data_IF_327764267443
#
_entry.id   IF_327764267443
#
_cell.length_a   1.000
_cell.length_b   1.000
_cell.length_c   1.000
_cell.angle_alpha   90.00
_cell.angle_beta   90.00
_cell.angle_gamma   90.00
#
_symmetry.space_group_name_H-M   'P 1'
#
loop_
_entity.id
_entity.type
_entity.pdbx_description
1 polymer ?
#
# COMPACT_ATOMS: atom_id res chain seq x y z
N UNK A 1 1.40 -2.43 5.31
CA UNK A 1 0.26 -1.95 6.10
C UNK A 1 -0.62 -2.90 5.88
N UNK A 2 -0.82 -2.94 7.49
CA UNK A 2 -2.01 -3.89 7.75
C UNK A 2 -3.08 -3.24 8.20
N UNK A 3 -4.49 -3.54 6.92
CA UNK A 3 -5.78 -3.03 8.08
C UNK A 3 -7.01 -4.28 7.90
N UNK A 4 -7.91 -3.44 8.79
CA UNK A 4 -8.97 -4.87 8.74
C UNK A 4 -10.06 -4.15 7.60
N UNK A 5 -10.65 -5.57 7.00
CA UNK A 5 -11.22 -5.74 5.66
C UNK A 5 -12.71 -6.23 5.65
N UNK A 6 -12.60 -7.22 6.19
CA UNK A 6 -13.70 -8.68 7.02
C UNK A 6 -14.40 -8.03 8.39
N UNK A 7 -15.29 -8.07 8.50
CA UNK A 7 -16.08 -8.12 10.00
C UNK A 7 -15.39 -8.93 10.94
N UNK A 8 -14.65 -10.07 10.65
CA UNK A 8 -13.70 -10.66 11.31
C UNK A 8 -12.66 -10.09 11.82
N UNK A 9 -11.93 -9.03 11.07
CA UNK A 9 -10.33 -8.41 11.07
C UNK A 9 -10.40 -7.54 12.43
N UNK A 10 -10.68 -7.89 13.29
CA UNK A 10 -10.93 -6.92 14.75
C UNK A 10 -9.47 -6.99 15.58
N UNK A 11 -8.40 -8.10 14.67
CA UNK A 11 -7.06 -7.73 15.54
C UNK A 11 -5.56 -7.51 14.73
N UNK A 12 -4.88 -7.22 15.35
CA UNK A 12 -3.64 -6.87 13.83
C UNK A 12 -3.39 -8.63 13.90
N UNK A 13 -2.81 -9.02 12.98
CA UNK A 13 -2.20 -10.42 12.20
C UNK A 13 -1.17 -10.53 13.48
N UNK A 14 -1.25 -11.92 13.80
CA UNK A 14 -0.20 -12.76 14.30
C UNK A 14 0.97 -12.18 14.54
N UNK A 15 1.76 -12.86 15.51
CA UNK A 15 3.60 -12.86 15.28
C UNK A 15 3.87 -13.80 13.99
N UNK A 16 3.08 -14.56 13.68
CA UNK A 16 3.47 -15.80 12.82
C UNK A 16 3.32 -15.17 11.73
N UNK A 17 2.16 -14.80 11.12
CA UNK A 17 1.72 -13.67 9.77
C UNK A 17 2.77 -12.56 9.87
N UNK A 18 3.35 -12.26 10.64
CA UNK A 18 3.96 -10.80 10.26
C UNK A 18 5.50 -11.38 10.52
N UNK A 19 5.83 -12.52 10.91
CA UNK A 19 7.03 -13.09 10.60
C UNK A 19 7.67 -13.65 9.15
N UNK A 20 6.14 -14.01 8.70
CA UNK A 20 6.74 -14.56 7.22
C UNK A 20 7.31 -13.21 6.11
N UNK A 21 7.19 -12.02 6.96
CA UNK A 21 8.25 -11.23 6.03
C UNK A 21 9.58 -10.73 7.09
N UNK A 22 10.32 -11.59 6.55
CA UNK A 22 11.48 -11.54 7.40
C UNK A 22 13.11 -10.43 7.37
N UNK A 23 12.85 -9.89 5.84
CA UNK A 23 13.21 -8.47 5.48
C UNK A 23 13.33 -7.65 6.30
N UNK A 24 14.86 -7.20 6.78
CA UNK A 24 14.91 -5.94 8.05
C UNK A 24 14.60 -4.85 7.20
N UNK A 25 14.25 -4.71 5.94
CA UNK A 25 14.02 -3.12 5.49
C UNK A 25 12.65 -3.21 5.33
N UNK A 26 11.80 -4.11 5.71
CA UNK A 26 10.33 -4.16 5.23
C UNK A 26 9.83 -3.72 6.87
N UNK A 27 8.81 -2.41 7.17
CA UNK A 27 8.03 -2.27 8.22
C UNK A 27 6.66 -2.02 8.42
N UNK A 28 6.31 -3.26 9.11
CA UNK A 28 4.97 -3.43 9.25
C UNK A 28 4.18 -2.64 10.63
N UNK A 29 2.94 -2.33 10.01
CA UNK A 29 2.22 -1.37 10.41
C UNK A 29 0.63 -1.92 10.79
N UNK A 30 0.19 -1.82 11.42
CA UNK A 30 -1.46 -2.10 11.80
C UNK A 30 -1.70 -0.75 11.88
N UNK A 31 -3.38 -0.75 10.70
CA UNK A 31 -4.12 0.27 10.49
C UNK A 31 -5.37 0.29 10.98
N UNK A 32 -6.13 -0.01 12.09
CA UNK A 32 -7.19 -0.49 12.52
C UNK A 32 -8.34 0.38 12.07
N UNK A 33 -8.05 1.70 11.83
CA UNK A 33 -8.80 2.88 11.79
C UNK A 33 -8.86 3.17 10.28
N UNK A 34 -8.53 2.33 9.29
CA UNK A 34 -8.15 3.01 8.29
C UNK A 34 -7.69 4.36 7.91
N UNK A 35 -6.79 5.14 8.31
CA UNK A 35 -6.34 6.38 8.68
C UNK A 35 -4.84 6.72 7.56
N UNK A 36 -4.14 5.52 6.92
CA UNK A 36 -3.33 5.45 6.10
C UNK A 36 -3.93 5.21 4.80
N UNK A 37 -4.97 4.53 4.46
CA UNK A 37 -6.28 4.27 3.42
C UNK A 37 -6.92 5.49 3.06
N UNK A 38 -7.47 6.05 3.69
CA UNK A 38 -7.99 7.47 3.71
C UNK A 38 -7.16 8.47 3.23
N UNK A 39 -5.92 8.90 4.37
CA UNK A 39 -4.88 9.80 3.17
C UNK A 39 -4.92 9.60 1.98
N UNK A 40 -4.34 7.87 1.40
CA UNK A 40 -4.03 7.73 0.36
C UNK A 40 -5.11 8.39 -0.95
N UNK A 41 -6.46 8.19 -0.47
CA UNK A 41 -7.50 8.49 -1.12
C UNK A 41 -7.81 10.13 -1.16
N UNK A 42 -7.61 10.43 -0.72
CA UNK A 42 -7.76 12.65 0.16
C UNK A 42 -5.95 13.37 -1.10
N UNK A 43 -4.92 12.32 -1.23
CA UNK A 43 -3.73 12.38 -1.92
C UNK A 43 -4.06 12.57 -3.21
N UNK A 44 -4.26 11.28 -3.74
CA UNK A 44 -4.92 11.03 -5.43
C UNK A 44 -5.78 12.16 -5.88
N UNK A 45 -6.72 11.84 -5.37
CA UNK A 45 -7.56 13.62 -5.37
C UNK A 45 -7.32 14.84 -5.76
N UNK A 46 -6.05 14.92 -5.97
CA UNK A 46 -5.06 16.49 -5.91
C UNK A 46 -3.86 15.89 -7.21
N UNK A 47 -4.30 15.00 -7.53
CA UNK A 47 -2.88 14.34 -8.29
C UNK A 47 -3.32 13.44 -9.83
N UNK A 48 -2.14 14.35 -10.95
CA UNK A 48 -2.84 14.10 -12.37
C UNK A 48 -2.60 12.65 -12.37
N UNK A 49 -2.36 11.62 -11.54
CA UNK A 49 -2.20 9.84 -11.42
C UNK A 49 -3.42 9.62 -11.28
N UNK A 50 -4.28 8.89 -11.72
CA UNK A 50 -5.51 8.25 -11.27
C UNK A 50 -5.14 6.91 -10.16
N UNK A 51 -6.03 7.22 -9.25
CA UNK A 51 -6.12 5.81 -8.19
C UNK A 51 -6.94 4.91 -9.22
N UNK A 52 -6.56 3.47 -8.58
CA UNK A 52 -6.99 2.06 -8.93
C UNK A 52 -8.40 2.20 -8.98
N UNK A 53 -8.89 1.52 -9.65
CA UNK A 53 -10.60 1.37 -9.55
C UNK A 53 -10.40 0.38 -8.64
N UNK A 54 -9.38 -0.81 -8.88
CA UNK A 54 -9.95 -1.63 -8.03
C UNK A 54 -9.92 -1.69 -6.47
N UNK A 55 -9.63 -2.76 -5.40
CA UNK A 55 -9.49 -2.78 -4.48
C UNK A 55 -9.61 -1.99 -3.47
N UNK A 56 -10.99 -0.96 -3.55
CA UNK A 56 -11.64 0.01 -2.59
C UNK A 56 -12.90 -0.68 -2.42
N UNK A 57 -12.88 -0.77 -0.73
CA UNK A 57 -13.66 -1.10 -0.15
C UNK A 57 -14.19 -0.33 1.46
N UNK A 58 -15.69 0.31 1.10
CA UNK A 58 -16.25 1.56 1.92
C UNK A 58 -15.66 3.25 1.68
N UNK A 59 -14.88 3.33 -0.06
CA UNK A 59 -13.91 4.35 0.30
C UNK A 59 -12.14 3.86 0.94
N UNK A 60 -11.80 3.11 0.98
CA UNK A 60 -11.03 2.46 1.88
C UNK A 60 -10.28 1.50 0.83
N UNK A 61 -8.67 2.24 0.30
CA UNK A 61 -7.99 1.18 -0.71
C UNK A 61 -7.35 -0.08 0.46
N UNK A 62 -7.18 -1.35 -0.25
CA UNK A 62 -6.86 -2.24 0.39
C UNK A 62 -5.94 -3.06 -0.86
N UNK A 63 -5.12 -4.21 -0.47
CA UNK A 63 -4.78 -5.25 -1.45
C UNK A 63 -4.15 -4.32 -2.75
N UNK A 64 -3.02 -3.05 -2.58
CA UNK A 64 -2.36 -2.54 -3.56
C UNK A 64 -0.78 -2.20 -2.93
N UNK A 65 -0.37 -1.92 -4.33
CA UNK A 65 1.50 -1.53 -3.99
C UNK A 65 1.43 -0.62 -4.72
N UNK A 66 2.40 0.68 -3.57
CA UNK A 66 2.46 1.54 -4.13
C UNK A 66 3.95 1.48 -3.78
N UNK A 67 4.50 2.19 -5.11
CA UNK A 67 5.63 2.25 -5.27
C UNK A 67 5.68 4.13 -5.33
N UNK A 68 7.01 4.45 -4.79
CA UNK A 68 7.75 5.70 -4.95
C UNK A 68 9.04 6.11 -5.51
N UNK A 69 9.05 6.94 -6.08
CA UNK A 69 10.77 7.37 -6.22
C UNK A 69 11.79 7.47 -5.13
N UNK A 70 13.23 6.98 -5.10
CA UNK A 70 14.20 7.27 -3.95
C UNK A 70 14.10 8.10 -3.30
N UNK A 71 14.35 8.75 -1.87
CA UNK A 71 14.36 9.71 -1.09
C UNK A 71 12.53 10.36 -1.12
N UNK A 72 11.43 9.82 -1.47
CA UNK A 72 10.21 10.56 -1.13
C UNK A 72 10.17 10.32 -0.21
N UNK A 73 9.06 11.53 0.33
CA UNK A 73 8.87 11.92 1.85
C UNK A 73 7.50 12.19 1.64
N UNK A 74 6.65 11.12 2.34
CA UNK A 74 5.31 11.58 2.70
C UNK A 74 4.61 12.58 2.70
N UNK A 75 5.47 13.11 4.28
CA UNK A 75 4.66 14.84 4.63
C UNK A 75 4.68 15.86 2.95
N UNK A 76 5.54 15.47 1.95
CA UNK A 76 5.73 16.00 0.40
C UNK A 76 4.42 15.90 -0.37
N UNK A 77 3.40 14.63 0.07
CA UNK A 77 2.30 14.16 -0.59
C UNK A 77 3.13 14.19 -2.41
N UNK A 78 4.08 13.10 -2.37
CA UNK A 78 5.09 12.47 -3.62
C UNK A 78 3.94 11.97 -4.22
N UNK A 79 3.96 12.20 -6.00
CA UNK A 79 3.29 11.25 -6.85
C UNK A 79 3.77 9.70 -7.10
N UNK A 80 3.21 9.00 -6.97
CA UNK A 80 3.51 7.56 -6.82
C UNK A 80 4.17 7.47 -8.32
N UNK A 81 5.24 6.66 -8.85
CA UNK A 81 5.74 6.03 -10.23
C UNK A 81 4.97 4.39 -10.19
N UNK A 82 4.44 4.12 -9.30
CA UNK A 82 3.34 2.81 -9.73
C UNK A 82 2.09 2.83 -8.24
N UNK A 83 1.35 2.87 -8.97
CA UNK A 83 0.30 2.28 -8.14
C UNK A 83 -1.39 1.61 -8.76
N UNK A 84 -1.16 0.36 -8.18
CA UNK A 84 -2.19 -0.82 -8.31
C UNK A 84 -2.08 -1.98 -7.20
N UNK A 85 -3.53 -2.63 -8.20
CA UNK A 85 -3.92 -3.60 -7.57
C UNK A 85 -4.91 -4.71 -8.25
N UNK A 86 -5.12 -5.50 -8.00
CA UNK A 86 -4.55 -6.82 -6.71
C UNK A 86 -3.40 -7.05 -6.97
N UNK A 87 -2.86 -6.94 -5.43
CA UNK A 87 -0.75 -6.59 -5.97
C UNK A 87 -0.38 -8.24 -6.17
N UNK A 88 -1.28 -9.30 -6.31
CA UNK A 88 -1.11 -10.51 -7.11
C UNK A 88 -0.97 -10.65 -8.61
N UNK A 89 -1.62 -9.79 -9.38
CA UNK A 89 -1.35 -10.11 -10.50
C UNK A 89 0.02 -8.52 -11.20
N UNK A 90 0.46 -8.15 -9.82
CA UNK A 90 1.48 -7.00 -10.07
C UNK A 90 2.73 -7.19 -9.98
N UNK A 91 2.34 -8.42 -8.93
CA UNK A 91 4.05 -8.70 -8.35
C UNK A 91 5.45 -8.85 -9.56
N UNK A 92 5.45 -9.10 -11.00
CA UNK A 92 6.06 -9.62 -11.93
C UNK A 92 6.79 -7.96 -12.45
N UNK A 93 5.41 -6.86 -12.75
CA UNK A 93 5.73 -5.75 -12.94
C UNK A 93 6.76 -4.66 -12.12
N UNK A 94 6.35 -4.89 -10.90
CA UNK A 94 6.61 -4.71 -9.40
C UNK A 94 8.22 -4.65 -9.48
N UNK A 95 8.61 -6.62 -9.24
CA UNK A 95 10.04 -6.59 -9.66
C UNK A 95 10.68 -6.06 -10.82
N UNK A 96 10.06 -5.92 -12.07
CA UNK A 96 10.84 -5.66 -12.77
C UNK A 96 11.48 -4.13 -12.56
N UNK A 97 10.12 -3.36 -12.10
CA UNK A 97 10.45 -1.68 -11.73
C UNK A 97 11.75 -1.76 -11.13
N UNK A 98 11.82 -2.54 -9.57
CA UNK A 98 12.21 -2.76 -8.26
C UNK A 98 14.10 -2.94 -9.00
N UNK A 99 14.33 -3.59 -9.75
CA UNK A 99 15.48 -4.17 -10.76
C UNK A 99 16.21 -3.05 -11.55
N UNK A 100 15.12 -2.30 -11.52
CA UNK A 100 15.92 -0.94 -13.10
C UNK A 100 16.44 0.25 -11.57
N UNK A 101 16.03 0.27 -10.21
CA UNK A 101 16.25 1.08 -9.44
C UNK A 101 18.09 0.87 -8.90
N UNK A 102 18.30 1.97 -9.15
CA UNK A 102 20.01 1.64 -8.42
C UNK A 102 20.22 1.93 -7.24
#
# INVERSE_FOLDING_TARGET
MWEPILATDWRSPSGATLARISDRRARQFWDPEHLVAQELGRIAKGKPQKEPDCCVSKGNHWDEAILYAPSSKWSEGPTPVFWNGPVVKFVPGLESMLSELP
#
